data_IF_047396710092
#
_entry.id   IF_047396710092
#
_cell.length_a   1.000
_cell.length_b   1.000
_cell.length_c   1.000
_cell.angle_alpha   90.00
_cell.angle_beta   90.00
_cell.angle_gamma   90.00
#
_symmetry.space_group_name_H-M   'P 1'
#
loop_
_entity.id
_entity.type
_entity.pdbx_description
1 polymer ?
#
# COMPACT_ATOMS: atom_id res chain seq x y z
N UNK A 1 28.85 3.37 15.49
CA UNK A 1 28.37 3.12 13.98
C UNK A 1 27.18 2.15 14.49
N UNK A 2 26.12 2.14 14.01
CA UNK A 2 25.02 1.41 13.69
C UNK A 2 25.38 0.51 12.47
N UNK A 3 24.92 -0.72 12.39
CA UNK A 3 24.84 -1.71 11.33
C UNK A 3 24.36 -0.95 10.32
N UNK A 4 23.25 -0.62 9.84
CA UNK A 4 22.52 0.43 9.07
C UNK A 4 23.97 1.50 8.22
N UNK A 5 24.47 2.02 9.09
CA UNK A 5 25.61 3.17 8.80
C UNK A 5 26.34 2.62 7.96
N UNK A 6 26.96 1.32 8.56
CA UNK A 6 28.24 0.78 7.88
C UNK A 6 27.69 -0.03 6.85
N UNK A 7 26.33 -0.30 6.37
CA UNK A 7 25.76 -1.03 5.24
C UNK A 7 25.70 0.46 4.12
N UNK A 8 24.64 1.37 4.64
CA UNK A 8 25.04 2.57 3.79
C UNK A 8 26.57 3.27 3.23
N UNK A 9 27.27 3.25 3.75
CA UNK A 9 28.96 3.50 3.80
C UNK A 9 28.99 2.25 2.65
N UNK A 10 29.28 1.17 2.58
CA UNK A 10 29.69 0.02 1.98
C UNK A 10 28.59 -0.03 0.68
N UNK A 11 27.78 0.26 0.99
CA UNK A 11 26.52 -0.31 -0.25
C UNK A 11 26.31 0.37 -1.35
N UNK A 12 26.20 1.98 -0.70
CA UNK A 12 25.75 3.31 -1.37
C UNK A 12 26.52 4.20 -1.28
N UNK A 13 28.27 3.92 -1.40
CA UNK A 13 29.16 5.07 -1.29
C UNK A 13 29.04 6.01 -2.06
N UNK A 14 27.92 6.30 -3.20
CA UNK A 14 27.54 7.44 -4.44
C UNK A 14 26.74 8.02 -3.75
N UNK A 15 26.00 7.37 -2.73
CA UNK A 15 24.48 7.57 -2.78
C UNK A 15 23.37 6.47 -2.84
N UNK A 16 22.57 6.86 -2.60
CA UNK A 16 21.08 5.86 -2.66
C UNK A 16 20.35 6.56 -3.89
N UNK A 17 20.18 5.19 -5.12
CA UNK A 17 19.11 5.11 -5.98
C UNK A 17 17.93 6.19 -5.74
N UNK A 18 17.29 6.47 -6.73
CA UNK A 18 16.01 6.89 -6.69
C UNK A 18 15.32 6.95 -8.06
N UNK A 19 14.26 6.10 -7.86
CA UNK A 19 13.23 5.74 -9.32
C UNK A 19 12.00 6.67 -8.44
N UNK A 20 11.60 6.53 -10.15
CA UNK A 20 9.85 7.23 -10.61
C UNK A 20 9.01 5.90 -9.20
N UNK A 21 7.50 6.44 -8.17
CA UNK A 21 7.45 5.29 -8.35
C UNK A 21 6.84 4.55 -9.07
N UNK A 22 6.32 4.97 -10.09
CA UNK A 22 5.48 4.72 -11.39
C UNK A 22 6.15 3.36 -11.84
N UNK A 23 7.67 3.33 -11.90
CA UNK A 23 8.98 2.74 -12.57
C UNK A 23 9.30 1.35 -11.42
N UNK A 24 8.51 2.07 -10.44
CA UNK A 24 8.95 0.96 -9.56
C UNK A 24 8.38 0.32 -8.77
N UNK A 25 7.24 0.57 -8.72
CA UNK A 25 5.68 0.32 -7.71
C UNK A 25 4.29 -0.05 -9.19
N UNK A 26 3.86 -1.14 -9.10
CA UNK A 26 3.02 -1.25 -9.85
C UNK A 26 1.18 -0.08 -8.70
N UNK A 27 0.64 0.43 -9.19
CA UNK A 27 -0.35 0.77 -8.48
C UNK A 27 -1.92 0.57 -9.10
N UNK A 28 -2.59 -0.68 -8.65
CA UNK A 28 -4.04 -0.44 -8.83
C UNK A 28 -5.07 -0.43 -8.07
N UNK A 29 -6.14 -0.28 -8.34
CA UNK A 29 -7.46 0.21 -7.76
C UNK A 29 -8.75 0.00 -8.74
N UNK A 30 -9.87 -0.04 -7.71
CA UNK A 30 -11.07 -0.60 -8.21
C UNK A 30 -11.17 0.60 -9.27
N UNK A 31 -11.58 0.48 -10.66
CA UNK A 31 -11.45 1.87 -11.38
C UNK A 31 -13.39 2.24 -11.45
N UNK A 32 -13.44 3.98 -11.85
CA UNK A 32 -14.88 4.01 -11.91
C UNK A 32 -16.13 3.26 -12.26
N UNK A 33 -16.59 2.33 -13.50
CA UNK A 33 -17.30 1.53 -14.15
C UNK A 33 -17.57 0.35 -13.18
N UNK A 34 -16.32 -0.02 -12.46
CA UNK A 34 -16.12 -1.46 -11.64
C UNK A 34 -16.48 -0.84 -10.03
N UNK A 35 -16.97 0.50 -10.08
CA UNK A 35 -17.41 0.90 -8.32
C UNK A 35 -18.36 0.45 -7.85
N UNK A 36 -18.22 -0.74 -6.48
CA UNK A 36 -19.45 -1.13 -5.63
C UNK A 36 -20.55 0.06 -5.07
N UNK A 37 -21.58 -0.64 -5.18
CA UNK A 37 -22.33 0.06 -4.05
C UNK A 37 -22.81 -0.96 -2.83
N UNK A 38 -23.24 0.20 -1.70
CA UNK A 38 -23.14 -0.76 -0.41
C UNK A 38 -24.65 -2.06 -0.35
N UNK A 39 -25.18 -1.69 -1.47
CA UNK A 39 -26.40 -2.81 -1.64
C UNK A 39 -25.57 -3.80 -2.22
N UNK A 40 -24.37 -4.23 -2.57
CA UNK A 40 -23.61 -5.23 -3.08
C UNK A 40 -22.75 -5.66 -1.78
N UNK A 41 -22.91 -5.34 -0.91
CA UNK A 41 -22.35 -5.74 0.00
C UNK A 41 -23.08 -6.57 0.53
N UNK A 42 -22.09 -7.82 1.32
CA UNK A 42 -22.97 -9.06 1.94
C UNK A 42 -22.03 -8.86 3.49
N UNK A 43 -22.83 -9.40 4.01
CA UNK A 43 -22.66 -9.90 5.93
C UNK A 43 -21.78 -11.28 5.79
N UNK A 44 -22.06 -12.06 4.87
CA UNK A 44 -21.48 -13.24 4.31
C UNK A 44 -20.95 -13.83 3.05
N UNK A 45 -19.64 -14.59 3.31
CA UNK A 45 -19.85 -15.22 1.99
C UNK A 45 -18.11 -15.63 1.45
N UNK A 46 -17.58 -15.71 0.46
CA UNK A 46 -16.87 -16.47 0.69
C UNK A 46 -15.42 -15.19 -0.21
N UNK A 47 -15.57 -14.62 -0.55
CA UNK A 47 -14.64 -13.02 -1.17
C UNK A 47 -14.88 -11.96 -0.59
N UNK A 48 -13.99 -12.12 0.33
CA UNK A 48 -13.54 -10.78 0.78
C UNK A 48 -13.38 -9.07 0.57
N UNK A 49 -14.24 -8.13 0.92
CA UNK A 49 -14.06 -6.63 0.24
C UNK A 49 -13.18 -6.49 1.32
N UNK A 50 -12.08 -6.21 1.04
CA UNK A 50 -11.72 -4.67 2.05
C UNK A 50 -11.60 -3.30 1.72
N UNK A 51 -11.71 -2.47 2.84
CA UNK A 51 -12.12 -1.11 2.84
C UNK A 51 -11.16 -0.66 3.48
N UNK A 52 -10.90 0.64 3.55
CA UNK A 52 -10.23 1.92 4.23
C UNK A 52 -10.42 1.51 6.27
N UNK A 53 -11.52 1.00 6.16
CA UNK A 53 -12.23 0.96 7.77
C UNK A 53 -11.75 0.05 8.09
N UNK A 54 -11.11 -1.17 7.66
CA UNK A 54 -10.61 -2.50 8.01
C UNK A 54 -8.63 -2.39 7.92
N UNK A 55 -8.50 -1.26 7.91
CA UNK A 55 -6.75 -1.00 8.57
C UNK A 55 -7.12 -0.66 9.47
N UNK A 56 -6.41 -1.37 10.50
CA UNK A 56 -5.43 -1.47 11.99
C UNK A 56 -4.84 -0.32 11.95
N UNK A 57 -4.26 -0.09 13.55
CA UNK A 57 -3.20 0.61 14.40
C UNK A 57 -1.81 0.25 14.22
N UNK A 58 -2.04 -1.11 13.91
CA UNK A 58 -0.75 -1.46 13.45
C UNK A 58 -0.17 -2.04 12.41
N UNK A 59 -1.01 -1.52 11.87
CA UNK A 59 -0.78 -1.56 9.82
C UNK A 59 -1.18 -2.57 9.31
N UNK A 60 -2.29 -3.73 9.44
CA UNK A 60 -2.69 -4.67 8.92
C UNK A 60 -4.14 -4.68 9.00
N UNK A 61 -4.33 -5.81 8.09
CA UNK A 61 -6.14 -5.72 7.71
C UNK A 61 -6.87 -6.33 8.76
N UNK A 62 -7.65 -5.92 9.34
CA UNK A 62 -8.73 -6.83 10.48
C UNK A 62 -9.85 -7.36 9.44
N UNK A 63 -9.62 -8.81 9.43
CA UNK A 63 -10.73 -9.40 8.47
C UNK A 63 -11.94 -9.57 8.71
N UNK A 64 -12.01 -9.99 10.31
CA UNK A 64 -13.25 -9.62 10.75
C UNK A 64 -14.18 -8.62 10.92
N UNK A 65 -13.51 -7.71 10.51
CA UNK A 65 -14.60 -6.42 10.35
C UNK A 65 -15.05 -6.32 8.76
N UNK A 66 -14.24 -6.69 7.24
CA UNK A 66 -14.49 -6.92 5.82
C UNK A 66 -15.84 -7.53 5.94
N UNK A 67 -16.73 -7.03 4.88
CA UNK A 67 -17.75 -7.40 4.02
C UNK A 67 -17.45 -7.77 3.01
N UNK A 68 -18.35 -8.84 2.60
CA UNK A 68 -17.86 -9.76 1.61
C UNK A 68 -18.79 -9.09 0.03
N UNK A 69 -18.33 -9.44 -1.16
CA UNK A 69 -18.89 -9.40 -1.96
C UNK A 69 -19.52 -11.08 -3.10
N UNK A 70 -20.06 -10.42 -4.36
CA UNK A 70 -20.16 -12.07 -5.26
C UNK A 70 -18.52 -12.22 -6.03
N UNK A 71 -18.91 -13.47 -6.91
CA UNK A 71 -17.74 -13.89 -7.10
C UNK A 71 -17.32 -13.30 -8.48
N UNK A 72 -18.98 -12.82 -8.93
CA UNK A 72 -18.54 -11.69 -10.17
C UNK A 72 -17.57 -10.66 -9.96
N UNK A 73 -17.32 -9.94 -8.70
CA UNK A 73 -17.34 -9.09 -8.47
C UNK A 73 -15.43 -9.01 -8.17
N UNK A 74 -15.26 -10.36 -7.33
CA UNK A 74 -14.19 -10.52 -7.39
C UNK A 74 -13.14 -11.13 -8.44
N UNK A 75 -13.86 -11.58 -9.56
CA UNK A 75 -13.41 -11.94 -10.79
C UNK A 75 -13.34 -10.44 -11.88
N UNK A 76 -13.80 -10.08 -11.55
CA UNK A 76 -13.83 -8.63 -12.47
C UNK A 76 -12.93 -7.88 -12.68
N UNK A 77 -11.53 -7.71 -11.65
CA UNK A 77 -10.61 -7.17 -12.21
C UNK A 77 -9.39 -8.22 -11.35
N UNK A 78 -8.40 -9.31 -12.09
CA UNK A 78 -7.13 -9.46 -11.68
C UNK A 78 -6.20 -8.59 -10.75
N UNK A 79 -6.22 -7.02 -10.90
CA UNK A 79 -5.05 -6.57 -10.71
C UNK A 79 -5.26 -5.98 -8.92
N UNK A 80 -6.46 -6.29 -8.69
CA UNK A 80 -6.61 -5.91 -7.45
C UNK A 80 -7.35 -7.18 -6.64
N UNK A 81 -7.11 -8.34 -7.09
CA UNK A 81 -7.38 -9.36 -6.59
C UNK A 81 -6.38 -9.39 -5.62
N UNK A 82 -6.05 -9.32 -3.44
CA UNK A 82 -5.29 -9.05 -3.01
C UNK A 82 -4.75 -10.78 -2.69
N UNK A 83 -3.70 -10.77 -2.20
CA UNK A 83 -2.34 -11.63 -1.68
C UNK A 83 -1.49 -11.40 -0.39
N UNK A 84 -1.04 -12.09 0.09
CA UNK A 84 -0.07 -11.83 1.12
C UNK A 84 0.84 -10.88 0.63
N UNK A 85 1.62 -10.46 1.73
CA UNK A 85 2.35 -9.37 1.28
C UNK A 85 2.05 -7.59 0.77
N UNK A 86 1.03 -8.17 0.23
CA UNK A 86 0.51 -6.57 -0.50
C UNK A 86 0.20 -5.34 0.29
N UNK A 87 0.28 -4.44 -0.18
CA UNK A 87 0.70 -2.91 0.89
C UNK A 87 -0.28 -2.21 -0.53
N UNK A 88 -1.29 -1.89 1.05
CA UNK A 88 -2.33 -0.88 0.54
C UNK A 88 -2.85 0.23 1.15
N UNK A 89 -3.27 1.18 0.43
CA UNK A 89 -3.10 2.95 1.23
C UNK A 89 -4.53 3.51 0.68
N UNK A 90 -5.20 4.04 1.86
CA UNK A 90 -6.31 4.74 1.32
C UNK A 90 -6.13 5.65 0.26
N UNK A 91 -6.74 5.99 -0.51
CA UNK A 91 -7.41 6.99 -1.77
C UNK A 91 -8.12 8.31 -1.75
N UNK A 92 -9.48 7.55 -1.02
CA UNK A 92 -10.20 8.27 -0.45
C UNK A 92 -10.68 8.23 0.78
N UNK A 93 -11.56 9.38 0.85
CA UNK A 93 -12.38 9.17 2.75
C UNK A 93 -10.88 9.71 3.67
N UNK A 94 -10.34 8.93 5.01
CA UNK A 94 -9.24 9.04 5.29
C UNK A 94 -8.39 8.49 4.56
N UNK A 95 -7.20 10.04 3.86
CA UNK A 95 -6.74 10.06 3.23
C UNK A 95 -4.90 9.12 3.28
N UNK A 96 -4.37 8.07 2.67
CA UNK A 96 -2.83 7.66 3.49
C UNK A 96 -2.74 6.73 4.39
N UNK A 97 -3.40 6.09 4.81
CA UNK A 97 -3.69 5.08 5.74
C UNK A 97 -3.22 3.65 5.05
N UNK A 98 -1.97 3.00 5.87
CA UNK A 98 -1.63 2.56 5.25
C UNK A 98 -1.93 0.75 5.85
N UNK A 99 -1.80 0.18 5.21
CA UNK A 99 -1.50 -1.33 5.85
C UNK A 99 -0.77 -2.44 4.75
N UNK A 100 -0.51 -3.36 5.73
CA UNK A 100 0.27 -4.66 4.89
C UNK A 100 -0.55 -6.08 4.95
N UNK A 101 -0.86 -6.74 3.90
CA UNK A 101 -1.52 -8.11 4.01
C UNK A 101 -0.70 -9.14 4.31
N UNK A 102 -0.81 -9.87 5.41
CA UNK A 102 -1.06 -10.92 6.02
C UNK A 102 -1.99 -11.84 6.47
N UNK A 103 -1.71 -13.23 6.60
CA UNK A 103 -2.73 -14.11 7.02
C UNK A 103 -4.19 -14.08 6.70
N UNK A 104 -3.44 -13.50 4.89
CA UNK A 104 -4.85 -13.84 4.41
C UNK A 104 -5.42 -15.08 4.13
N UNK A 105 -6.83 -15.94 4.64
CA UNK A 105 -7.42 -17.28 4.66
C UNK A 105 -7.96 -17.71 3.19
N UNK A 106 -8.65 -16.41 2.87
CA UNK A 106 -9.91 -16.34 1.76
C UNK A 106 -9.64 -15.42 0.15
N UNK A 107 -10.26 -15.93 -0.56
CA UNK A 107 -10.16 -14.73 -1.69
C UNK A 107 -10.63 -13.45 -0.74
N UNK A 108 -9.65 -12.05 -1.70
CA UNK A 108 -9.92 -10.77 -1.27
C UNK A 108 -9.87 -9.65 -1.95
N UNK A 109 -11.20 -9.08 -2.38
CA UNK A 109 -10.85 -7.92 -3.52
C UNK A 109 -10.70 -6.31 -2.45
N UNK A 110 -10.40 -5.12 -3.46
CA UNK A 110 -10.81 -4.06 -2.98
C UNK A 110 -11.96 -3.47 -3.43
N UNK A 111 -12.11 -2.75 -2.45
CA UNK A 111 -12.78 -1.48 -2.74
C UNK A 111 -12.51 -0.41 -3.82
N UNK A 112 -13.30 0.46 -3.58
CA UNK A 112 -13.08 1.72 -5.00
C UNK A 112 -12.18 2.70 -3.96
N UNK A 113 -12.23 2.56 -2.74
CA UNK A 113 -11.15 3.88 -1.99
C UNK A 113 -10.14 3.57 -1.45
N UNK A 114 -9.59 2.14 -1.94
CA UNK A 114 -7.95 1.89 -1.47
C UNK A 114 -7.38 1.43 -3.18
N UNK A 115 -5.79 1.79 -2.42
CA UNK A 115 -5.12 1.32 -3.76
C UNK A 115 -4.51 -0.07 -3.33
N UNK A 116 -4.00 -0.79 -4.15
CA UNK A 116 -2.93 -1.77 -3.92
C UNK A 116 -1.60 -1.67 -4.43
N UNK A 117 -0.14 -2.20 -4.19
CA UNK A 117 0.44 -1.18 -4.07
C UNK A 117 1.96 -2.61 -3.91
N UNK A 118 2.47 -2.76 -5.45
CA UNK A 118 3.00 -4.18 -5.57
C UNK A 118 4.80 -3.56 -6.39
N UNK A 119 5.75 -3.82 -5.77
CA UNK A 119 6.75 -3.83 -6.59
C UNK A 119 6.78 -4.30 -7.90
N UNK A 120 7.66 -3.98 -8.61
CA UNK A 120 7.56 -4.54 -10.07
C UNK A 120 8.66 -5.93 -10.38
N UNK A 121 9.45 -5.87 -9.38
CA UNK A 121 10.53 -6.77 -9.38
C UNK A 121 11.20 -6.68 -7.92
N UNK A 122 12.06 -7.94 -7.54
CA UNK A 122 12.75 -7.92 -6.45
C UNK A 122 13.57 -7.02 -5.92
N UNK A 123 14.26 -6.08 -6.61
CA UNK A 123 14.76 -5.09 -6.08
C UNK A 123 14.14 -4.47 -4.87
N UNK A 124 13.45 -4.32 -5.02
CA UNK A 124 12.21 -3.73 -3.66
C UNK A 124 11.38 -4.56 -2.67
N UNK A 125 11.26 -4.42 -1.74
CA UNK A 125 10.76 -5.09 -0.57
C UNK A 125 9.51 -4.57 -0.21
N UNK A 126 7.96 -5.21 -0.18
CA UNK A 126 7.20 -5.08 0.07
C UNK A 126 6.75 -4.21 1.56
N UNK A 127 7.71 -5.01 2.17
CA UNK A 127 7.75 -3.87 3.56
C UNK A 127 8.35 -2.87 4.17
N UNK A 128 8.80 -2.70 2.99
CA UNK A 128 9.91 -1.51 3.00
C UNK A 128 9.11 -0.47 2.07
N UNK A 129 8.23 -0.55 1.22
CA UNK A 129 7.39 0.08 0.58
C UNK A 129 6.40 1.11 1.48
N UNK A 130 5.88 -0.32 2.29
CA UNK A 130 5.16 0.37 3.62
C UNK A 130 5.60 1.60 4.49
N UNK A 131 7.00 1.07 4.53
CA UNK A 131 7.61 2.06 5.83
C UNK A 131 7.50 3.53 4.72
N UNK A 132 7.81 3.45 3.74
CA UNK A 132 8.26 4.71 2.65
C UNK A 132 6.96 5.22 2.89
N UNK A 133 5.85 5.01 2.43
CA UNK A 133 4.27 5.21 2.59
C UNK A 133 4.22 5.66 3.81
N UNK A 134 4.60 4.97 5.36
CA UNK A 134 4.70 5.57 6.19
C UNK A 134 5.29 6.91 6.90
N UNK A 135 6.38 7.13 6.12
CA UNK A 135 7.74 7.84 6.08
C UNK A 135 6.40 9.37 6.25
N UNK A 136 7.24 10.40 7.05
CA UNK A 136 6.61 11.87 7.31
C UNK A 136 6.93 12.59 5.95
N UNK A 137 7.84 11.97 5.06
CA UNK A 137 7.95 12.88 3.59
C UNK A 137 7.16 12.94 2.96
N UNK A 138 6.37 11.36 2.78
CA UNK A 138 5.10 11.12 2.41
C UNK A 138 4.02 11.33 2.60
N UNK A 139 3.59 11.25 3.96
CA UNK A 139 2.92 11.52 4.42
C UNK A 139 2.73 13.17 4.56
N UNK A 140 3.82 13.75 4.49
CA UNK A 140 3.39 15.47 4.31
C UNK A 140 2.74 15.72 3.11
N UNK A 141 3.24 14.73 1.84
CA UNK A 141 2.55 14.88 -0.07
C UNK A 141 1.07 14.49 0.32
N UNK A 142 0.30 13.74 1.40
CA UNK A 142 -1.31 13.09 1.60
C UNK A 142 -1.90 14.60 2.11
N UNK A 143 -0.94 15.26 3.38
CA UNK A 143 -1.56 16.37 3.83
C UNK A 143 -1.73 17.29 2.89
N UNK A 144 -1.03 17.72 1.79
CA UNK A 144 -0.90 19.05 1.00
C UNK A 144 -2.41 18.73 0.29
N UNK A 145 -2.74 17.43 -0.19
CA UNK A 145 -3.78 17.04 -0.85
C UNK A 145 -5.45 17.09 -0.32
N UNK A 146 -5.03 17.47 0.85
CA UNK A 146 -5.97 17.82 2.09
C UNK A 146 -6.48 18.74 2.04
N UNK A 147 -5.43 20.08 2.08
CA UNK A 147 -6.02 21.07 2.27
C UNK A 147 -6.43 22.03 0.85
N UNK A 148 -6.17 21.32 -0.46
CA UNK A 148 -6.29 21.98 -1.78
C UNK A 148 -7.90 21.88 -2.49
N UNK A 149 -8.66 21.01 -1.92
CA UNK A 149 -10.06 21.06 -2.82
C UNK A 149 -11.03 20.24 -1.81
N UNK A 150 -12.19 20.65 -2.25
CA UNK A 150 -13.50 20.34 -1.41
C UNK A 150 -13.62 18.75 -1.50
N UNK A 151 -13.13 17.93 -2.24
CA UNK A 151 -12.65 16.55 -2.20
C UNK A 151 -11.43 16.02 -2.57
N UNK A 152 -10.79 15.93 -1.56
CA UNK A 152 -9.48 15.00 -1.20
C UNK A 152 -9.10 13.66 -1.97
N UNK A 153 -8.58 13.27 -2.96
CA UNK A 153 -8.02 12.19 -3.41
C UNK A 153 -6.75 11.98 -3.45
N UNK A 154 -5.90 10.61 -3.08
CA UNK A 154 -5.13 10.10 -3.76
C UNK A 154 -5.00 9.82 -4.88
N UNK A 155 -3.95 10.66 -6.09
CA UNK A 155 -4.36 10.15 -7.92
C UNK A 155 -3.13 9.49 -8.10
N UNK A 156 -3.68 8.05 -9.23
CA UNK A 156 -2.12 7.53 -9.60
C UNK A 156 -1.51 8.62 -10.46
N UNK A 157 -1.71 9.63 -10.46
CA UNK A 157 -0.81 10.62 -11.06
C UNK A 157 0.20 11.78 -10.00
N UNK A 158 -0.12 11.74 -8.71
CA UNK A 158 0.34 11.94 -8.14
C UNK A 158 1.48 11.08 -7.53
N UNK A 159 1.10 9.63 -7.55
CA UNK A 159 2.14 8.85 -6.83
C UNK A 159 3.03 8.71 -8.33
N UNK A 160 2.80 8.75 -9.46
CA UNK A 160 4.08 9.05 -10.58
C UNK A 160 5.22 9.89 -10.35
N UNK A 161 4.64 10.93 -10.08
CA UNK A 161 5.94 11.77 -9.52
C UNK A 161 7.02 11.96 -8.30
N UNK A 162 6.20 10.77 -7.76
CA UNK A 162 7.09 10.91 -6.59
C UNK A 162 8.39 9.99 -6.87
N UNK A 163 9.46 10.26 -5.84
CA UNK A 163 10.67 9.50 -5.64
C UNK A 163 10.85 8.60 -4.54
N UNK A 164 11.08 7.62 -5.54
CA UNK A 164 11.27 6.61 -4.66
C UNK A 164 12.90 5.96 -3.89
N UNK A 165 13.43 6.31 -2.76
CA UNK A 165 14.63 5.62 -2.84
C UNK A 165 15.03 3.65 -2.77
N UNK A 166 15.46 3.90 -3.43
CA UNK A 166 15.97 2.29 -3.96
C UNK A 166 17.54 1.97 -3.37
N UNK A 167 17.58 1.69 -2.24
CA UNK A 167 18.89 1.40 -1.80
C UNK A 167 18.95 -0.48 -2.08
N UNK A 168 20.00 -1.05 -1.73
CA UNK A 168 20.76 -2.49 -1.93
C UNK A 168 19.37 -3.02 -1.36
N UNK A 169 18.99 -4.42 -1.25
CA UNK A 169 18.36 -5.14 -0.66
C UNK A 169 18.59 -5.27 0.85
N UNK A 170 19.71 -5.38 1.13
CA UNK A 170 20.42 -5.53 2.53
C UNK A 170 19.95 -4.36 3.57
N UNK A 171 20.38 -3.10 2.79
CA UNK A 171 19.84 -2.23 2.96
C UNK A 171 18.52 -2.02 4.01
N UNK A 172 17.51 -2.31 2.85
CA UNK A 172 16.15 -2.47 2.93
C UNK A 172 16.01 -3.42 3.98
N UNK A 173 15.95 -4.61 3.90
CA UNK A 173 16.15 -5.44 5.34
C UNK A 173 16.71 -4.72 6.32
N UNK A 174 17.78 -3.94 6.65
CA UNK A 174 18.03 -3.49 8.35
C UNK A 174 17.06 -2.52 8.33
N UNK A 175 16.80 -1.32 7.09
CA UNK A 175 15.34 -0.43 7.88
C UNK A 175 14.19 -1.70 8.35
N UNK A 176 13.83 -2.15 7.67
CA UNK A 176 12.70 -3.23 7.95
C UNK A 176 13.05 -3.45 9.54
N UNK A 177 14.20 -4.35 9.17
CA UNK A 177 14.30 -4.94 10.92
C UNK A 177 14.39 -3.81 12.26
N UNK A 178 15.01 -2.41 11.93
CA UNK A 178 14.99 -1.82 13.00
C UNK A 178 13.63 -0.88 12.79
N UNK A 179 12.70 -0.78 11.60
CA UNK A 179 11.27 -0.21 11.99
C UNK A 179 10.67 -1.46 12.79
N UNK A 180 10.53 -2.11 12.04
CA UNK A 180 9.59 -3.40 12.71
C UNK A 180 9.78 -4.04 14.29
N UNK A 181 10.76 -3.38 14.68
CA UNK A 181 11.36 -3.08 16.32
C UNK A 181 9.99 -2.30 17.06
N UNK A 182 10.38 -1.26 16.49
CA UNK A 182 9.37 0.19 17.17
C UNK A 182 8.17 -0.34 16.63
N UNK A 183 7.20 -0.89 15.72
CA UNK A 183 6.04 -0.89 15.10
C UNK A 183 5.28 -2.36 16.20
#
# INVERSE_FOLDING_TARGET
MSKLEELIQKLCPNGVEYKRFDEACTLNARIGWQRLTKAEYKSSGEYLLITGTDFTSSYEVNYSSCVYVSEERYLQDKKIQIKNGDVLITKDGTLGKVAQVSNLSMPATLNGGVFVVRPKDESLLPRYIMYFLLSGHFQKVVDQQKTGSTISHLTQALFSRLQLPVPPLEVQREIVRVLDYFT
#
